data_IF_255400867398
#
_entry.id   IF_255400867398
#
_cell.length_a   1.000
_cell.length_b   1.000
_cell.length_c   1.000
_cell.angle_alpha   90.00
_cell.angle_beta   90.00
_cell.angle_gamma   90.00
#
_symmetry.space_group_name_H-M   'P 1'
#
loop_
_entity.id
_entity.type
_entity.pdbx_description
1 polymer ?
#
# COMPACT_ATOMS: atom_id res chain seq x y z
N UNK A 1 42.94 -51.71 -70.23
CA UNK A 1 42.55 -53.24 -69.81
C UNK A 1 40.89 -53.30 -68.95
N UNK A 2 40.23 -53.35 -68.83
CA UNK A 2 38.73 -53.51 -68.55
C UNK A 2 39.07 -54.00 -67.14
N UNK A 3 37.97 -53.17 -66.39
CA UNK A 3 37.73 -53.92 -64.88
C UNK A 3 37.16 -54.92 -64.37
N UNK A 4 36.56 -55.55 -65.45
CA UNK A 4 36.29 -57.06 -65.29
C UNK A 4 37.17 -57.92 -65.59
N UNK A 5 38.12 -57.71 -66.53
CA UNK A 5 39.08 -58.64 -66.75
C UNK A 5 40.21 -58.89 -65.69
N UNK A 6 40.35 -57.38 -65.14
CA UNK A 6 41.10 -57.42 -64.18
C UNK A 6 40.96 -58.19 -62.65
N UNK A 7 39.55 -57.84 -62.44
CA UNK A 7 39.02 -58.54 -61.39
C UNK A 7 38.95 -59.56 -61.20
N UNK A 8 38.29 -60.47 -62.89
CA UNK A 8 38.56 -62.26 -63.16
C UNK A 8 40.06 -62.36 -63.00
N UNK A 9 41.16 -62.35 -63.84
CA UNK A 9 42.72 -62.29 -63.37
C UNK A 9 42.89 -62.36 -61.81
N UNK A 10 42.58 -61.50 -61.16
CA UNK A 10 42.94 -61.25 -59.24
C UNK A 10 42.03 -61.64 -58.55
N UNK A 11 40.62 -62.72 -59.54
CA UNK A 11 39.74 -63.45 -58.31
C UNK A 11 40.47 -63.91 -57.34
N UNK A 12 41.36 -64.24 -57.02
CA UNK A 12 42.06 -65.45 -55.87
C UNK A 12 42.45 -64.55 -55.02
N UNK A 13 43.13 -63.35 -55.05
CA UNK A 13 43.25 -62.57 -54.04
C UNK A 13 42.43 -61.44 -53.28
N UNK A 14 41.64 -61.69 -54.18
CA UNK A 14 39.75 -61.15 -52.74
C UNK A 14 38.90 -62.12 -52.48
N UNK A 15 39.36 -63.44 -52.75
CA UNK A 15 38.60 -64.50 -52.07
C UNK A 15 38.96 -65.02 -50.18
N UNK A 16 39.99 -64.52 -50.00
CA UNK A 16 40.18 -64.94 -48.78
C UNK A 16 40.55 -63.32 -47.98
N UNK A 17 40.06 -62.29 -48.11
CA UNK A 17 39.88 -61.38 -47.37
C UNK A 17 39.26 -61.63 -46.47
N UNK A 18 39.20 -61.94 -45.23
CA UNK A 18 38.42 -61.88 -44.27
C UNK A 18 38.29 -60.15 -43.59
N UNK A 19 37.07 -59.66 -43.27
CA UNK A 19 37.14 -58.14 -43.06
C UNK A 19 38.10 -58.30 -42.01
N UNK A 20 38.81 -57.20 -41.54
CA UNK A 20 39.44 -57.03 -40.46
C UNK A 20 38.57 -57.00 -39.00
N UNK A 21 39.36 -57.74 -38.16
CA UNK A 21 38.71 -57.75 -36.66
C UNK A 21 38.42 -56.15 -36.06
N UNK A 22 39.22 -55.38 -36.52
CA UNK A 22 39.44 -54.31 -36.43
C UNK A 22 38.07 -53.36 -37.10
N UNK A 23 38.18 -53.68 -38.46
CA UNK A 23 37.12 -53.25 -39.13
C UNK A 23 35.43 -53.30 -38.69
N UNK A 24 35.38 -54.59 -38.11
CA UNK A 24 34.15 -55.43 -37.69
C UNK A 24 33.83 -54.23 -36.67
N UNK A 25 34.81 -54.51 -35.03
CA UNK A 25 35.03 -53.75 -33.83
C UNK A 25 34.52 -51.84 -33.96
N UNK A 26 35.16 -51.41 -35.29
CA UNK A 26 34.79 -49.91 -35.54
C UNK A 26 33.58 -50.07 -36.10
N UNK A 27 33.23 -50.49 -37.11
CA UNK A 27 31.36 -50.77 -37.47
C UNK A 27 30.71 -50.92 -36.32
N UNK A 28 30.90 -52.14 -35.07
CA UNK A 28 30.00 -52.13 -34.30
C UNK A 28 29.80 -51.35 -33.64
N UNK A 29 30.98 -50.10 -32.96
CA UNK A 29 30.92 -49.24 -32.24
C UNK A 29 30.29 -47.88 -32.90
N UNK A 30 30.69 -47.33 -34.17
CA UNK A 30 29.51 -46.56 -34.99
C UNK A 30 27.55 -46.94 -34.96
N UNK A 31 27.79 -48.24 -34.65
CA UNK A 31 26.77 -48.95 -34.92
C UNK A 31 25.70 -48.58 -33.74
N UNK A 32 26.48 -49.25 -32.89
CA UNK A 32 25.91 -48.71 -31.20
C UNK A 32 25.88 -47.14 -31.05
N UNK A 33 27.00 -46.03 -31.36
CA UNK A 33 26.75 -44.91 -31.38
C UNK A 33 25.50 -44.22 -32.30
N UNK A 34 25.25 -44.74 -33.36
CA UNK A 34 24.04 -44.24 -33.92
C UNK A 34 22.34 -44.85 -33.71
N UNK A 35 23.04 -46.09 -33.24
CA UNK A 35 21.58 -46.28 -32.96
C UNK A 35 20.52 -46.69 -31.65
N UNK A 36 21.53 -46.01 -30.76
CA UNK A 36 21.75 -45.91 -29.49
C UNK A 36 22.05 -44.36 -29.10
N UNK A 37 21.17 -43.29 -29.22
CA UNK A 37 21.41 -42.13 -28.90
C UNK A 37 20.62 -42.01 -27.54
N UNK A 38 21.02 -42.31 -25.78
CA UNK A 38 20.04 -41.69 -25.01
C UNK A 38 19.19 -40.83 -24.73
N UNK A 39 17.89 -40.73 -25.04
CA UNK A 39 17.17 -39.21 -25.12
C UNK A 39 17.82 -38.77 -23.76
N UNK A 40 18.04 -37.86 -23.72
CA UNK A 40 18.66 -36.61 -22.79
C UNK A 40 17.41 -36.99 -21.89
N UNK A 41 17.62 -37.22 -20.54
CA UNK A 41 16.53 -37.19 -19.30
C UNK A 41 16.15 -35.77 -18.88
N UNK A 42 14.76 -35.19 -19.00
CA UNK A 42 14.50 -34.24 -18.76
C UNK A 42 14.36 -33.72 -17.31
N UNK A 43 16.05 -33.38 -17.09
CA UNK A 43 16.80 -32.70 -15.91
C UNK A 43 15.82 -32.48 -14.76
N UNK A 44 15.82 -33.45 -13.76
CA UNK A 44 14.64 -34.04 -12.79
C UNK A 44 15.52 -32.36 -11.87
N UNK A 45 16.07 -31.87 -11.67
CA UNK A 45 16.43 -30.25 -11.10
C UNK A 45 14.88 -29.63 -11.50
N UNK A 46 14.17 -29.57 -12.66
CA UNK A 46 13.40 -28.76 -13.12
C UNK A 46 11.94 -29.06 -12.25
N UNK A 47 12.08 -30.21 -11.91
CA UNK A 47 11.06 -30.65 -11.03
C UNK A 47 11.32 -29.88 -9.42
N UNK A 48 11.92 -30.19 -8.97
CA UNK A 48 12.67 -29.19 -7.40
C UNK A 48 12.66 -27.56 -7.99
N UNK A 49 12.88 -27.05 -8.96
CA UNK A 49 12.76 -26.01 -8.93
C UNK A 49 11.43 -25.56 -9.06
N UNK A 50 10.69 -26.19 -9.97
CA UNK A 50 9.27 -25.91 -9.46
C UNK A 50 8.60 -25.71 -8.20
N UNK A 51 8.78 -26.99 -7.63
CA UNK A 51 8.77 -27.01 -5.72
C UNK A 51 9.46 -25.97 -4.95
N UNK A 52 10.24 -25.60 -5.01
CA UNK A 52 10.85 -24.12 -4.26
C UNK A 52 10.10 -23.09 -4.67
N UNK A 53 9.82 -23.34 -6.38
CA UNK A 53 9.24 -21.79 -6.08
C UNK A 53 7.95 -21.51 -5.64
N UNK A 54 6.78 -22.69 -5.49
CA UNK A 54 5.94 -22.70 -5.19
C UNK A 54 6.15 -22.25 -3.46
N UNK A 55 7.33 -22.78 -2.72
CA UNK A 55 7.33 -23.02 -1.29
C UNK A 55 7.57 -21.46 -1.00
N UNK A 56 8.43 -21.08 -1.73
CA UNK A 56 9.22 -19.60 -1.73
C UNK A 56 7.83 -18.38 -1.92
N UNK A 57 6.76 -18.32 -2.75
CA UNK A 57 5.27 -17.82 -3.33
C UNK A 57 4.55 -18.32 -1.98
N UNK A 58 4.30 -18.97 -1.13
CA UNK A 58 3.22 -19.86 -0.11
C UNK A 58 4.18 -18.83 0.73
N UNK A 59 5.42 -18.65 1.11
CA UNK A 59 5.94 -18.01 2.32
C UNK A 59 6.24 -16.59 2.35
N UNK A 60 6.18 -16.39 1.10
CA UNK A 60 6.17 -14.94 0.70
C UNK A 60 4.96 -13.88 0.71
N UNK A 61 3.87 -14.96 0.62
CA UNK A 61 2.50 -14.72 0.47
C UNK A 61 1.97 -14.47 2.40
N UNK A 62 2.20 -15.64 3.05
CA UNK A 62 1.98 -16.23 4.36
C UNK A 62 2.78 -14.77 5.28
N UNK A 63 4.52 -14.74 4.21
CA UNK A 63 4.86 -13.61 5.21
C UNK A 63 4.20 -11.85 5.33
N UNK A 64 4.09 -11.77 4.00
CA UNK A 64 3.13 -10.79 3.36
C UNK A 64 1.71 -10.28 4.20
N UNK A 65 1.41 -11.92 4.26
CA UNK A 65 -0.21 -11.77 5.53
C UNK A 65 -0.23 -11.39 6.80
N UNK A 66 1.02 -12.03 7.29
CA UNK A 66 1.14 -11.79 8.72
C UNK A 66 1.66 -10.19 9.05
N UNK A 67 2.07 -9.66 8.14
CA UNK A 67 2.75 -7.94 7.77
C UNK A 67 1.72 -7.20 7.63
N UNK A 68 0.48 -7.84 7.40
CA UNK A 68 -0.79 -6.97 7.25
C UNK A 68 -1.43 -6.58 8.69
N UNK A 69 -0.93 -5.47 9.07
CA UNK A 69 -1.20 -4.19 9.83
C UNK A 69 -2.69 -4.91 11.07
N UNK A 70 -1.74 -5.76 12.03
CA UNK A 70 -2.53 -6.14 13.36
C UNK A 70 -2.75 -4.70 13.87
N UNK A 71 -4.00 -4.23 13.99
CA UNK A 71 -4.56 -3.38 14.88
C UNK A 71 -3.82 -3.26 16.18
N UNK A 72 -3.38 -2.50 16.28
CA UNK A 72 -2.65 -2.70 18.14
C UNK A 72 -4.02 -2.30 19.08
N UNK A 73 -3.57 -2.71 20.54
CA UNK A 73 -4.88 -3.06 21.09
C UNK A 73 -5.05 -1.35 21.40
N UNK A 74 -4.14 -0.21 21.28
CA UNK A 74 -4.43 0.14 21.97
C UNK A 74 -4.93 1.50 20.94
N UNK A 75 -4.83 1.16 19.69
CA UNK A 75 -5.33 1.52 18.76
C UNK A 75 -7.19 1.30 18.30
N UNK A 76 -7.42 -0.12 19.00
CA UNK A 76 -8.48 -0.43 18.92
C UNK A 76 -9.43 0.06 20.02
N UNK A 77 -9.27 0.23 21.21
CA UNK A 77 -9.48 0.65 22.50
C UNK A 77 -9.36 2.17 22.12
N UNK A 78 -8.54 3.17 21.39
CA UNK A 78 -8.55 4.38 20.84
C UNK A 78 -9.83 4.45 20.29
N UNK A 79 -10.16 3.13 19.16
CA UNK A 79 -11.10 3.61 18.05
C UNK A 79 -12.75 3.71 18.99
N UNK A 80 -12.72 2.32 19.59
CA UNK A 80 -13.80 2.41 20.91
C UNK A 80 -14.50 3.16 21.69
N UNK A 81 -13.16 3.83 21.78
CA UNK A 81 -13.90 5.92 22.63
C UNK A 81 -14.36 6.57 21.59
N UNK A 82 -13.53 6.47 20.51
CA UNK A 82 -14.45 7.38 19.68
C UNK A 82 -15.40 7.17 19.02
N UNK A 83 -16.20 6.17 18.91
CA UNK A 83 -17.20 5.14 18.85
C UNK A 83 -18.42 5.27 19.75
N UNK A 84 -18.07 6.01 21.39
CA UNK A 84 -18.59 5.56 22.14
C UNK A 84 -20.06 6.43 22.14
N UNK A 85 -21.15 6.05 22.74
CA UNK A 85 -22.33 6.65 22.59
C UNK A 85 -21.86 7.94 23.79
N UNK A 86 -21.24 7.63 24.90
CA UNK A 86 -21.11 8.58 25.88
C UNK A 86 -19.76 9.79 25.16
N UNK A 87 -19.80 11.27 25.52
CA UNK A 87 -19.74 12.34 25.29
C UNK A 87 -18.17 12.36 26.38
N UNK A 88 -18.22 11.97 27.04
CA UNK A 88 -17.26 11.90 27.83
C UNK A 88 -16.08 10.54 27.73
N UNK A 89 -16.37 9.37 27.00
CA UNK A 89 -16.15 8.58 26.57
C UNK A 89 -14.76 8.46 25.18
N UNK A 90 -15.50 9.62 24.29
CA UNK A 90 -15.50 10.11 23.02
C UNK A 90 -14.32 10.98 23.45
N UNK A 91 -14.72 11.73 24.44
CA UNK A 91 -13.03 13.12 24.87
C UNK A 91 -12.06 12.53 25.23
N UNK A 92 -12.32 11.38 25.88
CA UNK A 92 -10.98 10.08 26.71
C UNK A 92 -10.53 9.96 25.10
N UNK A 93 -11.11 9.17 24.10
CA UNK A 93 -10.49 8.78 22.98
C UNK A 93 -9.57 10.31 22.36
N UNK A 94 -10.32 10.99 22.17
CA UNK A 94 -9.67 12.31 21.29
C UNK A 94 -8.28 12.62 22.28
N UNK A 95 -8.36 12.65 23.74
CA UNK A 95 -7.26 13.17 24.53
C UNK A 95 -6.13 12.12 24.54
N UNK A 96 -6.77 10.65 23.98
CA UNK A 96 -5.53 9.64 23.82
C UNK A 96 -4.92 9.67 23.01
N UNK A 97 -5.47 10.30 21.70
CA UNK A 97 -5.09 10.07 20.21
C UNK A 97 -4.14 11.35 20.11
N UNK A 98 -4.29 12.62 21.64
CA UNK A 98 -3.36 13.73 21.35
C UNK A 98 -2.39 13.63 22.01
N UNK A 99 -2.44 12.74 23.27
CA UNK A 99 -1.55 12.71 24.14
C UNK A 99 -0.55 11.77 23.50
N UNK A 100 -1.14 10.68 23.30
CA UNK A 100 -0.18 9.34 22.96
C UNK A 100 -0.46 8.95 21.80
N UNK A 101 -0.81 8.60 20.72
CA UNK A 101 -0.66 8.09 19.51
C UNK A 101 -0.19 8.91 18.40
N UNK A 102 -0.48 10.27 18.21
CA UNK A 102 0.32 11.31 17.43
C UNK A 102 0.65 10.82 15.98
N UNK A 103 0.18 9.70 15.42
CA UNK A 103 0.36 9.43 14.43
C UNK A 103 -0.88 9.86 13.08
N UNK A 104 -0.51 9.72 12.12
CA UNK A 104 -1.44 10.15 11.18
C UNK A 104 -1.83 8.86 10.27
N UNK A 105 -2.87 8.25 11.19
CA UNK A 105 -3.62 7.13 10.99
C UNK A 105 -4.88 7.38 10.22
N UNK A 106 -5.02 6.92 9.44
CA UNK A 106 -6.08 7.58 8.38
C UNK A 106 -7.61 6.97 8.78
N UNK A 107 -7.71 5.75 9.68
CA UNK A 107 -8.99 5.27 10.25
C UNK A 107 -9.18 6.07 11.26
N UNK A 108 -8.93 6.49 12.12
CA UNK A 108 -8.06 7.42 13.56
C UNK A 108 -8.77 8.82 12.62
N UNK A 109 -7.87 9.76 11.97
CA UNK A 109 -8.49 10.42 11.52
C UNK A 109 -9.57 10.97 10.74
N UNK A 110 -10.50 9.82 9.75
CA UNK A 110 -11.57 9.94 9.48
C UNK A 110 -12.76 9.70 10.35
N UNK A 111 -12.06 9.16 11.60
CA UNK A 111 -13.33 9.11 12.77
C UNK A 111 -13.44 10.14 13.46
N UNK A 112 -12.44 10.50 13.71
CA UNK A 112 -11.99 11.99 14.38
C UNK A 112 -12.91 13.43 13.40
N UNK A 113 -12.81 13.64 11.88
CA UNK A 113 -13.35 14.35 11.38
C UNK A 113 -14.77 14.14 11.22
N UNK A 114 -15.08 12.87 11.17
CA UNK A 114 -16.90 12.27 11.49
C UNK A 114 -17.40 12.80 12.62
N UNK A 115 -16.86 13.14 13.88
CA UNK A 115 -16.62 13.57 15.15
C UNK A 115 -17.10 15.37 15.14
N UNK A 116 -15.83 15.55 14.29
CA UNK A 116 -15.72 17.07 13.90
C UNK A 116 -17.55 17.82 13.27
N UNK A 117 -17.81 16.91 11.88
CA UNK A 117 -18.93 17.34 11.62
C UNK A 117 -20.15 16.81 12.30
N UNK A 118 -20.48 15.49 12.94
CA UNK A 118 -21.42 15.21 13.27
C UNK A 118 -22.12 15.22 14.83
N UNK A 119 -20.79 15.02 15.68
CA UNK A 119 -20.82 15.02 16.97
C UNK A 119 -21.90 16.28 17.49
N UNK A 120 -22.86 15.78 18.42
CA UNK A 120 -23.86 16.71 18.83
C UNK A 120 -23.13 17.55 20.06
N UNK A 121 -22.07 16.94 21.01
CA UNK A 121 -21.19 17.96 22.30
C UNK A 121 -19.99 18.50 21.44
N UNK A 122 -20.29 19.77 22.02
CA UNK A 122 -19.49 20.96 21.64
C UNK A 122 -18.14 20.56 22.10
N UNK A 123 -17.48 20.31 22.93
CA UNK A 123 -16.40 20.30 24.09
C UNK A 123 -15.99 19.10 23.01
N UNK A 124 -16.26 17.63 22.85
CA UNK A 124 -16.03 16.80 21.92
C UNK A 124 -15.14 17.17 20.25
N UNK A 125 -16.40 18.27 19.74
CA UNK A 125 -15.49 18.59 18.74
C UNK A 125 -14.29 20.02 18.56
N UNK A 126 -14.34 20.37 19.92
CA UNK A 126 -13.37 21.57 20.02
C UNK A 126 -12.35 20.76 20.31
N UNK A 127 -12.38 19.58 21.20
CA UNK A 127 -10.96 18.64 21.50
C UNK A 127 -10.84 17.88 20.17
N UNK A 128 -11.65 17.48 19.26
CA UNK A 128 -10.91 17.06 17.79
C UNK A 128 -10.59 18.05 17.09
N UNK A 129 -10.97 19.33 17.03
CA UNK A 129 -9.80 20.49 16.29
C UNK A 129 -8.55 20.08 16.83
N UNK A 130 -8.53 20.47 17.91
CA UNK A 130 -7.11 20.37 18.90
C UNK A 130 -6.25 18.83 18.45
N UNK A 131 -7.07 17.91 17.95
CA UNK A 131 -6.40 16.58 17.48
C UNK A 131 -5.87 16.68 15.80
N UNK A 132 -6.85 17.12 15.50
CA UNK A 132 -7.03 17.27 13.67
C UNK A 132 -5.69 18.33 14.11
N UNK A 133 -5.75 19.50 14.58
CA UNK A 133 -4.44 20.73 14.48
C UNK A 133 -2.85 20.05 14.50
N UNK A 134 -2.47 19.07 15.29
CA UNK A 134 -1.02 17.88 14.99
C UNK A 134 -0.83 17.43 13.59
N UNK A 135 -1.50 17.82 12.94
CA UNK A 135 -1.11 17.13 11.58
C UNK A 135 -1.26 18.70 10.27
N UNK A 136 -1.05 19.47 10.62
CA UNK A 136 -1.24 21.14 9.80
C UNK A 136 -0.68 20.49 8.11
N UNK A 137 0.00 19.59 8.04
CA UNK A 137 0.07 19.35 6.41
C UNK A 137 -1.11 18.72 5.65
N UNK A 138 -2.00 17.61 6.22
CA UNK A 138 -2.94 17.18 6.19
C UNK A 138 -4.15 17.96 5.09
N UNK A 139 -3.87 18.08 3.72
CA UNK A 139 -4.81 18.64 2.94
C UNK A 139 -6.39 17.97 2.94
N UNK A 140 -6.70 16.93 3.78
CA UNK A 140 -7.90 15.73 4.11
C UNK A 140 -8.46 16.28 5.26
N UNK A 141 -7.46 16.98 6.31
CA UNK A 141 -7.80 17.75 7.64
C UNK A 141 -8.22 19.37 6.91
N UNK A 142 -7.36 20.07 6.38
CA UNK A 142 -7.62 21.27 6.03
C UNK A 142 -9.17 21.23 5.27
N UNK A 143 -9.37 20.72 4.38
CA UNK A 143 -10.39 20.99 3.56
C UNK A 143 -11.90 20.56 4.79
N UNK A 144 -11.70 19.63 5.55
CA UNK A 144 -12.81 19.11 6.44
C UNK A 144 -12.84 20.20 7.35
N UNK A 145 -11.94 20.92 8.51
CA UNK A 145 -12.18 21.70 8.72
C UNK A 145 -12.73 22.96 8.43
N UNK A 146 -12.56 23.84 6.94
CA UNK A 146 -13.06 24.27 6.28
C UNK A 146 -14.95 23.88 5.94
N UNK A 147 -14.74 22.92 5.70
CA UNK A 147 -16.44 22.53 5.50
C UNK A 147 -17.00 22.50 7.07
N UNK A 148 -16.41 22.29 8.07
CA UNK A 148 -17.11 22.27 9.31
C UNK A 148 -17.38 23.80 9.77
N UNK A 149 -16.74 25.07 9.57
CA UNK A 149 -16.61 26.06 9.54
C UNK A 149 -18.11 27.09 8.85
N UNK A 150 -18.23 26.00 7.77
CA UNK A 150 -19.67 26.60 6.81
C UNK A 150 -20.86 26.11 7.42
N UNK A 151 -20.40 24.90 7.93
CA UNK A 151 -22.11 24.28 8.75
C UNK A 151 -22.15 24.27 10.04
N UNK A 152 -21.47 24.88 11.04
CA UNK A 152 -20.99 24.71 12.21
C UNK A 152 -21.83 26.08 12.91
N UNK A 153 -23.19 25.66 13.95
CA UNK A 153 -23.85 26.79 14.10
C UNK A 153 -23.43 27.22 15.49
N UNK A 154 -23.33 26.49 16.40
CA UNK A 154 -22.35 26.47 17.63
C UNK A 154 -21.38 27.22 18.20
N UNK A 155 -21.46 28.73 18.17
CA UNK A 155 -20.79 29.73 18.51
C UNK A 155 -19.02 29.38 19.00
N UNK A 156 -19.11 28.34 19.85
CA UNK A 156 -17.70 28.50 20.70
C UNK A 156 -16.90 27.84 19.67
N UNK A 157 -17.35 26.33 18.99
CA UNK A 157 -17.04 25.60 17.99
C UNK A 157 -16.42 26.72 16.54
N UNK A 158 -17.27 27.43 15.98
CA UNK A 158 -17.24 28.56 14.98
C UNK A 158 -15.68 29.16 15.39
N UNK A 159 -15.84 29.83 16.50
CA UNK A 159 -14.62 30.50 17.20
C UNK A 159 -13.53 29.44 16.92
N UNK A 160 -13.58 28.26 17.91
CA UNK A 160 -12.44 26.96 17.47
C UNK A 160 -11.67 26.75 16.71
N UNK A 161 -12.73 26.92 15.19
CA UNK A 161 -12.82 26.58 13.84
C UNK A 161 -11.93 27.43 13.11
N UNK A 162 -12.09 29.14 13.20
CA UNK A 162 -11.69 30.02 13.10
C UNK A 162 -10.45 29.84 13.47
N UNK A 163 -9.92 30.34 14.54
CA UNK A 163 -8.61 29.89 15.34
C UNK A 163 -7.93 28.87 14.50
N UNK A 164 -8.18 27.79 14.33
CA UNK A 164 -7.45 27.12 14.04
C UNK A 164 -6.94 26.87 12.02
N UNK A 165 -8.13 27.68 11.54
CA UNK A 165 -7.89 27.54 10.33
C UNK A 165 -6.92 29.09 9.96
N UNK A 166 -7.14 30.00 10.96
CA UNK A 166 -5.87 31.12 11.21
C UNK A 166 -4.47 30.41 11.59
N UNK A 167 -4.39 29.75 12.26
CA UNK A 167 -3.17 28.94 12.49
C UNK A 167 -2.36 28.66 11.41
N UNK A 168 -3.12 27.85 10.42
CA UNK A 168 -2.76 27.08 9.37
C UNK A 168 -2.40 27.90 8.01
N UNK A 169 -2.89 28.99 8.37
CA UNK A 169 -3.25 30.21 7.32
C UNK A 169 -3.41 29.42 6.16
N UNK A 170 -4.91 29.52 6.37
CA UNK A 170 -5.69 28.41 5.02
C UNK A 170 -6.55 29.77 4.45
N UNK A 171 -6.05 29.88 3.27
CA UNK A 171 -6.57 31.11 2.41
C UNK A 171 -7.76 30.48 1.66
N UNK A 172 -8.23 28.99 1.66
CA UNK A 172 -9.18 28.90 1.01
C UNK A 172 -10.52 28.76 1.92
N UNK A 173 -10.08 29.27 3.37
CA UNK A 173 -11.04 29.95 4.36
C UNK A 173 -11.65 31.16 4.22
N UNK A 174 -11.39 32.31 3.23
CA UNK A 174 -11.61 33.55 3.25
C UNK A 174 -13.06 33.28 2.73
N UNK A 175 -13.82 32.84 1.68
CA UNK A 175 -15.10 33.32 1.55
C UNK A 175 -16.25 32.62 2.70
N UNK A 176 -15.80 31.46 3.13
CA UNK A 176 -16.46 31.38 5.17
C UNK A 176 -16.37 32.70 5.97
N UNK A 177 -15.02 32.95 5.87
CA UNK A 177 -14.87 34.01 6.82
C UNK A 177 -15.49 35.39 6.66
N UNK A 178 -15.50 35.57 5.44
CA UNK A 178 -16.24 36.95 4.89
C UNK A 178 -17.89 36.77 5.11
N UNK A 179 -18.47 35.56 5.00
CA UNK A 179 -20.00 34.89 5.25
C UNK A 179 -20.33 35.39 6.69
N UNK A 180 -19.78 34.57 7.47
CA UNK A 180 -19.03 34.68 8.87
C UNK A 180 -19.67 36.72 9.24
N UNK A 181 -18.84 37.21 8.64
CA UNK A 181 -18.25 38.64 9.08
C UNK A 181 -19.84 39.36 8.96
N UNK A 182 -20.17 39.36 7.69
CA UNK A 182 -21.26 39.95 7.05
C UNK A 182 -22.57 39.22 7.13
N UNK A 183 -22.96 38.42 8.33
CA UNK A 183 -24.39 37.80 8.31
C UNK A 183 -24.77 38.57 9.75
N UNK A 184 -25.53 38.74 9.50
CA UNK A 184 -26.56 39.53 10.73
C UNK A 184 -27.05 38.20 11.76
N UNK A 185 -26.96 37.51 11.25
CA UNK A 185 -26.97 36.22 12.35
C UNK A 185 -26.28 36.31 13.47
N UNK A 186 -24.73 36.32 12.87
CA UNK A 186 -23.53 35.91 13.60
C UNK A 186 -23.29 36.36 15.06
N UNK A 187 -23.09 35.67 15.96
CA UNK A 187 -22.81 36.94 17.23
C UNK A 187 -21.55 37.55 16.95
N UNK A 188 -21.38 38.99 17.91
CA UNK A 188 -20.41 39.98 17.58
C UNK A 188 -18.77 38.78 17.75
N UNK A 189 -19.19 37.63 19.24
CA UNK A 189 -17.81 37.59 19.24
C UNK A 189 -17.08 36.80 18.21
N UNK A 190 -18.00 35.69 17.60
CA UNK A 190 -17.72 35.11 16.30
C UNK A 190 -17.36 35.95 15.15
N UNK A 191 -17.90 36.81 15.20
CA UNK A 191 -17.13 37.91 13.97
C UNK A 191 -16.05 38.73 14.64
N UNK A 192 -15.75 39.01 15.00
CA UNK A 192 -14.45 39.79 15.96
C UNK A 192 -13.39 38.52 15.43
N UNK A 193 -13.25 37.62 15.61
CA UNK A 193 -12.59 36.10 15.68
C UNK A 193 -12.67 36.26 14.80
N UNK A 194 -13.50 36.27 13.17
CA UNK A 194 -13.35 35.90 11.87
C UNK A 194 -13.16 37.19 11.29
N UNK A 195 -12.81 37.96 11.53
CA UNK A 195 -11.79 39.54 11.16
C UNK A 195 -10.49 39.75 11.34
N UNK A 196 -10.23 39.14 12.76
CA UNK A 196 -8.83 38.65 13.16
C UNK A 196 -8.37 37.92 12.16
N UNK A 197 -9.06 36.87 11.96
CA UNK A 197 -8.56 35.12 11.41
C UNK A 197 -7.87 35.47 9.60
N UNK A 198 -9.01 36.67 9.22
CA UNK A 198 -9.16 37.19 7.51
C UNK A 198 -8.01 38.33 7.51
N UNK A 199 -7.28 39.00 8.39
CA UNK A 199 -6.20 39.78 8.83
C UNK A 199 -5.09 38.83 8.92
N UNK A 200 -5.07 37.58 9.55
CA UNK A 200 -3.57 37.17 9.57
C UNK A 200 -3.52 36.39 8.27
N UNK A 201 -5.02 35.61 7.75
CA UNK A 201 -3.97 34.93 6.68
C UNK A 201 -4.00 35.30 5.20
N UNK A 202 -3.93 36.50 5.09
CA UNK A 202 -3.71 37.41 4.51
C UNK A 202 -2.21 38.24 4.55
N UNK A 203 -1.93 37.26 5.55
CA UNK A 203 -0.38 38.03 6.08
C UNK A 203 0.93 36.67 5.51
#
# INVERSE_FOLDING_TARGET
>A
MKLEDFIKDNKSSFSNEQISKKADANFEKMLKQKLHQPKKSRVVYLRYMSVAACLAIIFSLAFWFTNRDSISKEEQELLANLDADSAGKRLEGVYAFNDEYQKEDTRIINRLIQILHQDENANVKIATIDGLLQFPKNEKIRKNLITALENEDKPLVQIKLIKALSILRENRAQKPLEKIINSKQTYPIVKNNATLAMANINK
#
